data_IF_874446541490
#
_entry.id   IF_874446541490
#
_cell.length_a   1.000
_cell.length_b   1.000
_cell.length_c   1.000
_cell.angle_alpha   90.00
_cell.angle_beta   90.00
_cell.angle_gamma   90.00
#
_symmetry.space_group_name_H-M   'P 1'
#
loop_
_entity.id
_entity.type
_entity.pdbx_description
1 polymer ?
#
# COMPACT_ATOMS: atom_id res chain seq x y z
N UNK A 1 7.89 -19.79 -6.71
CA UNK A 1 7.45 -20.06 -7.60
C UNK A 1 6.10 -21.53 -7.36
N UNK A 2 6.80 -22.18 -6.59
CA UNK A 2 5.76 -23.52 -6.67
C UNK A 2 4.30 -22.73 -5.60
N UNK A 3 4.79 -22.35 -4.42
CA UNK A 3 3.82 -21.76 -3.41
C UNK A 3 2.82 -20.54 -4.21
N UNK A 4 3.71 -20.12 -5.20
CA UNK A 4 2.81 -18.99 -6.00
C UNK A 4 1.68 -19.57 -7.06
N UNK A 5 2.02 -20.36 -7.76
CA UNK A 5 1.46 -21.15 -8.54
C UNK A 5 0.58 -21.87 -7.65
N UNK A 6 0.48 -22.49 -6.78
CA UNK A 6 -0.67 -23.32 -5.91
C UNK A 6 -1.34 -22.30 -5.16
N UNK A 7 -1.33 -20.57 -5.27
CA UNK A 7 -2.04 -20.01 -4.88
C UNK A 7 -2.44 -19.38 -5.83
N UNK A 8 -2.44 -19.09 -6.88
CA UNK A 8 -2.98 -18.63 -8.27
C UNK A 8 -4.14 -19.46 -8.49
N UNK A 9 -3.55 -20.80 -8.76
CA UNK A 9 -4.64 -22.00 -8.78
C UNK A 9 -5.82 -22.15 -7.71
N UNK A 10 -5.39 -22.01 -6.44
CA UNK A 10 -6.48 -21.93 -5.81
C UNK A 10 -7.15 -20.48 -6.04
N UNK A 11 -6.98 -19.41 -6.22
CA UNK A 11 -7.52 -18.05 -6.70
C UNK A 11 -8.37 -18.72 -7.47
N UNK A 12 -7.84 -19.24 -9.12
CA UNK A 12 -8.79 -19.17 -9.57
C UNK A 12 -9.53 -20.99 -9.69
N UNK A 13 -9.39 -21.79 -8.86
CA UNK A 13 -10.50 -22.91 -7.85
C UNK A 13 -11.65 -22.18 -7.49
N UNK A 14 -11.45 -20.86 -6.64
CA UNK A 14 -12.52 -20.42 -5.98
C UNK A 14 -13.73 -19.54 -6.78
N UNK A 15 -12.80 -19.10 -7.73
CA UNK A 15 -13.25 -18.21 -9.13
C UNK A 15 -14.22 -19.31 -9.93
N UNK A 16 -13.76 -20.76 -10.45
CA UNK A 16 -14.62 -21.57 -10.87
C UNK A 16 -15.57 -22.30 -9.99
N UNK A 17 -15.59 -22.30 -9.33
CA UNK A 17 -16.81 -22.52 -8.02
C UNK A 17 -17.60 -21.82 -8.05
N UNK A 18 -17.51 -20.20 -7.45
CA UNK A 18 -18.54 -19.68 -7.32
C UNK A 18 -18.96 -19.50 -8.66
N UNK A 19 -18.73 -19.24 -10.05
CA UNK A 19 -19.72 -18.65 -10.80
C UNK A 19 -20.59 -20.35 -11.68
N UNK A 20 -19.80 -21.06 -11.04
CA UNK A 20 -20.41 -22.96 -11.57
C UNK A 20 -21.95 -22.66 -10.43
N UNK A 21 -21.84 -21.83 -9.19
CA UNK A 21 -22.69 -22.41 -8.38
C UNK A 21 -23.58 -20.99 -7.94
N UNK A 22 -23.22 -19.96 -8.38
CA UNK A 22 -24.12 -18.77 -8.50
C UNK A 22 -24.94 -18.24 -9.07
N UNK A 23 -25.85 -17.43 -8.87
CA UNK A 23 -27.17 -17.23 -9.68
C UNK A 23 -26.72 -15.60 -10.02
N UNK A 24 -26.79 -15.65 -10.82
CA UNK A 24 -27.28 -13.86 -11.68
C UNK A 24 -27.78 -12.93 -10.91
N UNK A 25 -29.27 -13.48 -10.67
CA UNK A 25 -30.10 -13.09 -9.68
C UNK A 25 -29.73 -12.51 -8.57
N UNK A 26 -28.81 -12.66 -7.77
CA UNK A 26 -27.89 -12.72 -6.42
C UNK A 26 -27.56 -11.11 -6.57
N UNK A 27 -27.00 -10.98 -7.97
CA UNK A 27 -26.82 -9.73 -8.33
C UNK A 27 -27.39 -8.52 -8.05
N UNK A 28 -28.75 -8.56 -7.58
CA UNK A 28 -29.84 -7.41 -7.86
C UNK A 28 -30.91 -7.83 -7.24
N UNK A 29 -31.11 -9.09 -6.45
CA UNK A 29 -31.79 -9.08 -5.65
C UNK A 29 -31.25 -9.41 -4.05
N UNK A 30 -31.23 -8.60 -3.37
CA UNK A 30 -31.16 -8.89 -1.59
C UNK A 30 -31.89 -10.33 -1.19
N UNK A 31 -31.44 -10.35 0.14
CA UNK A 31 -31.40 -11.69 0.76
C UNK A 31 -32.77 -11.60 1.67
N UNK A 32 -33.36 -10.34 2.03
CA UNK A 32 -34.10 -9.58 2.59
C UNK A 32 -34.70 -8.42 1.73
N UNK A 33 -36.09 -8.64 1.06
CA UNK A 33 -36.45 -7.47 0.24
C UNK A 33 -37.08 -5.70 1.12
N UNK A 34 -37.43 -6.78 1.95
CA UNK A 34 -38.15 -5.97 3.12
C UNK A 34 -36.74 -4.83 4.01
N UNK A 35 -35.88 -5.48 3.97
CA UNK A 35 -34.69 -4.40 5.14
C UNK A 35 -33.52 -3.53 3.84
N UNK A 36 -33.34 -3.92 2.99
CA UNK A 36 -32.00 -3.83 2.11
C UNK A 36 -32.62 -3.70 0.38
N UNK A 37 -31.95 -2.49 -0.03
CA UNK A 37 -33.04 -2.21 -1.48
C UNK A 37 -32.20 -2.40 -2.74
N UNK A 38 -32.82 -3.15 -3.36
CA UNK A 38 -32.57 -3.96 -4.59
C UNK A 38 -31.79 -3.37 -5.95
N UNK A 39 -31.15 -4.48 -6.52
CA UNK A 39 -30.44 -3.63 -7.96
C UNK A 39 -29.02 -4.04 -7.64
N UNK A 40 -28.36 -3.27 -9.03
CA UNK A 40 -26.70 -3.98 -8.85
C UNK A 40 -25.96 -2.27 -7.83
N UNK A 41 -26.42 -1.44 -7.73
CA UNK A 41 -25.93 -0.48 -6.87
C UNK A 41 -26.75 -0.04 -5.79
N UNK A 42 -26.84 -0.44 -4.59
CA UNK A 42 -27.80 -0.81 -3.87
C UNK A 42 -27.72 0.99 -3.10
N UNK A 43 -26.35 1.02 -2.55
CA UNK A 43 -25.65 2.46 -2.40
C UNK A 43 -25.49 3.63 -3.00
N UNK A 44 -25.58 3.23 -4.63
CA UNK A 44 -25.19 4.39 -5.83
C UNK A 44 -23.90 4.48 -5.92
N UNK A 45 -23.25 5.85 -6.43
CA UNK A 45 -21.80 5.61 -6.52
C UNK A 45 -21.44 6.14 -5.26
N UNK A 46 -21.62 6.66 -4.50
CA UNK A 46 -21.53 7.07 -2.74
C UNK A 46 -21.24 6.02 -2.24
N UNK A 47 -21.99 4.52 -2.41
CA UNK A 47 -21.24 3.49 -1.56
C UNK A 47 -20.27 2.40 -2.42
N UNK A 48 -20.27 2.76 -4.03
CA UNK A 48 -18.95 2.57 -4.96
C UNK A 48 -17.62 2.35 -4.50
N UNK A 49 -17.73 4.44 -4.17
CA UNK A 49 -16.47 5.02 -4.29
C UNK A 49 -15.86 4.34 -2.46
N UNK A 50 -16.85 4.38 -0.78
CA UNK A 50 -16.09 4.37 0.07
C UNK A 50 -16.26 2.48 -0.23
N UNK A 51 -16.71 1.84 -0.81
CA UNK A 51 -15.95 0.37 -1.52
C UNK A 51 -14.78 0.30 -1.58
N UNK A 52 -14.62 0.99 -3.10
CA UNK A 52 -13.10 1.33 -3.54
C UNK A 52 -12.04 1.72 -2.41
N UNK A 53 -12.15 2.56 -1.32
CA UNK A 53 -11.58 3.12 -0.48
C UNK A 53 -11.27 2.02 0.55
N UNK A 54 -11.77 0.94 0.51
CA UNK A 54 -11.32 -0.34 1.78
C UNK A 54 -10.95 -1.29 0.99
N UNK A 55 -11.10 -1.73 -0.17
CA UNK A 55 -10.71 -2.97 -1.23
C UNK A 55 -9.28 -2.30 -1.53
N UNK A 56 -8.94 -0.72 -1.45
CA UNK A 56 -7.34 -0.26 -1.90
C UNK A 56 -6.43 -1.14 -1.22
N UNK A 57 -6.78 -1.49 0.51
CA UNK A 57 -5.78 -2.22 1.40
C UNK A 57 -4.98 -3.42 0.49
N UNK A 58 -6.36 -4.43 0.05
CA UNK A 58 -5.93 -5.48 -0.40
C UNK A 58 -4.34 -5.30 -1.99
N UNK A 59 -4.68 -4.28 -2.41
CA UNK A 59 -3.83 -4.08 -2.83
C UNK A 59 -2.82 -3.97 -2.59
N UNK A 60 -2.24 -3.83 -0.99
CA UNK A 60 -1.26 -3.74 -0.57
C UNK A 60 0.18 -4.67 -0.90
N UNK A 61 1.26 -4.58 -0.93
CA UNK A 61 2.43 -5.28 -0.96
C UNK A 61 3.03 -5.63 -2.53
N UNK A 62 2.70 -5.20 -3.63
CA UNK A 62 3.22 -4.72 -4.98
C UNK A 62 4.62 -4.15 -5.02
N UNK A 63 4.96 -2.94 -3.92
CA UNK A 63 5.89 -2.06 -3.91
C UNK A 63 7.47 -3.34 -2.91
N UNK A 64 6.52 -4.87 -2.38
CA UNK A 64 7.91 -5.41 -1.93
C UNK A 64 8.28 -6.11 -2.78
N UNK A 65 8.34 -5.82 -4.20
CA UNK A 65 9.37 -6.47 -5.45
C UNK A 65 10.20 -5.58 -5.49
N UNK A 66 10.06 -4.82 -4.89
CA UNK A 66 11.00 -3.20 -5.24
C UNK A 66 12.01 -3.79 -4.32
N UNK A 67 12.18 -4.37 -2.63
CA UNK A 67 13.53 -4.90 -1.72
C UNK A 67 13.77 -6.15 -2.27
N UNK A 68 13.51 -6.79 -3.42
CA UNK A 68 14.13 -8.11 -3.84
C UNK A 68 14.97 -7.41 -5.32
N UNK A 69 15.23 -6.28 -4.75
CA UNK A 69 15.84 -5.58 -6.23
C UNK A 69 17.53 -6.29 -6.53
N UNK A 70 18.07 -6.40 -5.25
CA UNK A 70 19.57 -7.30 -5.93
C UNK A 70 19.80 -8.46 -5.73
N UNK A 71 18.40 -9.41 -6.01
CA UNK A 71 18.31 -10.80 -6.31
C UNK A 71 17.76 -10.77 -8.49
N UNK A 72 17.72 -9.50 -8.68
CA UNK A 72 17.11 -9.85 -9.91
C UNK A 72 18.28 -9.19 -11.00
N UNK A 73 18.48 -10.09 -11.91
CA UNK A 73 19.41 -10.02 -12.86
C UNK A 73 19.27 -8.81 -13.58
N UNK A 74 18.21 -8.16 -14.06
CA UNK A 74 17.79 -6.31 -14.70
C UNK A 74 17.36 -6.14 -13.83
N UNK A 75 17.41 -5.21 -13.19
CA UNK A 75 16.57 -4.57 -11.79
C UNK A 75 15.73 -3.34 -12.65
N UNK A 76 16.64 -2.34 -13.47
CA UNK A 76 15.66 -1.70 -14.43
C UNK A 76 14.77 -1.76 -15.14
N UNK A 77 14.83 -3.68 -15.55
CA UNK A 77 13.42 -3.56 -16.64
C UNK A 77 12.71 -4.29 -16.19
N UNK A 78 13.33 -5.44 -15.07
CA UNK A 78 12.27 -6.58 -14.78
C UNK A 78 11.64 -5.92 -13.52
N UNK A 79 11.68 -5.13 -12.58
CA UNK A 79 11.56 -4.31 -11.14
C UNK A 79 9.64 -4.09 -12.05
N UNK A 80 9.73 -3.00 -12.84
CA UNK A 80 8.84 -2.17 -13.13
C UNK A 80 7.99 -3.12 -13.91
N UNK A 81 8.58 -3.88 -14.86
CA UNK A 81 7.55 -4.92 -15.39
C UNK A 81 6.52 -5.96 -14.51
N UNK A 82 7.38 -6.33 -13.35
CA UNK A 82 6.97 -7.22 -11.87
C UNK A 82 5.93 -6.47 -11.60
N UNK A 83 6.29 -4.97 -10.94
CA UNK A 83 5.04 -4.82 -10.52
C UNK A 83 3.95 -4.10 -10.77
N UNK A 84 4.12 -3.48 -12.33
CA UNK A 84 2.81 -3.07 -12.85
C UNK A 84 2.42 -4.45 -13.49
N UNK A 85 3.03 -5.28 -14.13
CA UNK A 85 2.23 -6.74 -14.27
C UNK A 85 1.61 -7.90 -13.54
N UNK A 86 2.17 -7.67 -11.75
CA UNK A 86 1.52 -7.98 -11.02
C UNK A 86 0.16 -7.56 -10.59
N UNK A 87 0.34 -5.96 -10.34
CA UNK A 87 -1.24 -5.36 -9.99
C UNK A 87 -1.84 -5.42 -11.27
N UNK A 88 -2.15 -5.60 -12.56
CA UNK A 88 -2.53 -5.80 -13.64
C UNK A 88 -3.47 -7.35 -13.19
N UNK A 89 -2.74 -8.10 -13.10
CA UNK A 89 -2.84 -9.79 -13.23
C UNK A 89 -4.10 -9.75 -11.47
N UNK A 90 -3.32 -9.33 -10.80
CA UNK A 90 -4.41 -8.84 -9.51
C UNK A 90 -5.43 -8.52 -9.62
N UNK A 91 -5.37 -7.35 -9.97
CA UNK A 91 -7.12 -6.52 -10.27
C UNK A 91 -7.38 -7.06 -11.03
N UNK A 92 -7.63 -7.78 -12.09
CA UNK A 92 -8.23 -9.06 -12.58
C UNK A 92 -8.71 -10.09 -12.30
N UNK A 93 -7.85 -11.07 -11.00
CA UNK A 93 -8.33 -12.19 -10.08
C UNK A 93 -9.12 -11.64 -9.06
N UNK A 94 -9.42 -10.26 -8.60
CA UNK A 94 -9.90 -9.36 -7.62
C UNK A 94 -11.27 -9.34 -7.94
N UNK A 95 -11.50 -8.85 -9.36
CA UNK A 95 -12.46 -8.26 -9.89
C UNK A 95 -13.69 -9.40 -10.47
N UNK A 96 -12.82 -10.93 -10.64
CA UNK A 96 -13.75 -11.78 -10.93
C UNK A 96 -14.06 -12.66 -9.84
N UNK A 97 -12.84 -12.51 -8.68
CA UNK A 97 -13.69 -12.98 -7.11
C UNK A 97 -14.48 -12.18 -6.66
N UNK A 98 -14.49 -10.89 -6.65
CA UNK A 98 -15.95 -10.34 -6.20
C UNK A 98 -16.99 -10.44 -6.98
N UNK A 99 -17.06 -10.50 -8.67
CA UNK A 99 -17.84 -10.76 -8.98
C UNK A 99 -18.53 -12.28 -9.06
N UNK A 100 -17.65 -13.69 -8.62
CA UNK A 100 -18.18 -14.81 -8.32
C UNK A 100 -19.11 -14.67 -7.18
N UNK A 101 -18.49 -14.03 -6.12
CA UNK A 101 -18.76 -14.10 -4.59
C UNK A 101 -20.16 -13.32 -4.65
N UNK A 102 -20.34 -12.44 -4.93
CA UNK A 102 -21.91 -11.55 -5.54
C UNK A 102 -22.78 -12.11 -6.06
N UNK A 103 -22.07 -12.84 -6.79
CA UNK A 103 -23.57 -14.44 -7.44
C UNK A 103 -23.24 -15.63 -6.72
N UNK A 104 -22.89 -15.77 -5.52
CA UNK A 104 -23.18 -16.97 -4.96
C UNK A 104 -24.34 -16.79 -3.73
N UNK A 105 -23.67 -15.47 -3.11
CA UNK A 105 -24.64 -15.04 -2.24
C UNK A 105 -25.10 -13.51 -2.76
N UNK A 106 -26.16 -13.50 -2.01
CA UNK A 106 -26.64 -12.01 -1.95
C UNK A 106 -25.97 -10.45 -0.96
N UNK A 107 -25.76 -9.81 -1.32
CA UNK A 107 -24.77 -8.97 0.10
C UNK A 107 -25.16 -8.85 0.68
N UNK A 108 -26.48 -8.55 1.01
CA UNK A 108 -26.90 -9.10 2.46
C UNK A 108 -26.49 -9.75 3.43
N UNK A 109 -26.00 -11.26 2.89
CA UNK A 109 -25.96 -12.48 4.05
C UNK A 109 -24.46 -12.53 3.69
N UNK A 110 -23.49 -11.96 2.92
CA UNK A 110 -22.28 -12.13 3.15
C UNK A 110 -21.60 -11.82 4.90
N UNK A 111 -20.87 -13.17 5.01
CA UNK A 111 -19.83 -13.34 5.73
C UNK A 111 -18.87 -12.21 6.09
N UNK A 112 -18.69 -11.27 6.75
CA UNK A 112 -17.47 -10.17 6.80
C UNK A 112 -16.11 -11.08 7.22
N UNK A 113 -16.16 -11.96 8.09
CA UNK A 113 -15.51 -12.66 8.40
C UNK A 113 -15.06 -14.17 7.56
N UNK A 114 -15.79 -14.52 7.23
CA UNK A 114 -15.44 -16.01 6.23
C UNK A 114 -16.05 -15.99 5.01
N UNK A 115 -16.02 -14.68 3.67
CA UNK A 115 -17.00 -14.98 2.74
C UNK A 115 -17.03 -15.84 2.17
N UNK A 116 -16.08 -16.88 1.86
CA UNK A 116 -15.75 -17.49 0.63
C UNK A 116 -16.11 -19.43 1.48
N UNK A 117 -15.20 -19.23 2.64
CA UNK A 117 -16.14 -20.61 3.34
C UNK A 117 -17.39 -20.61 3.71
N UNK A 118 -17.70 -19.57 4.03
CA UNK A 118 -19.16 -19.72 5.15
C UNK A 118 -20.05 -19.50 3.62
N UNK A 119 -20.06 -18.85 2.27
CA UNK A 119 -20.94 -19.12 1.45
C UNK A 119 -21.25 -20.59 0.84
N UNK A 120 -20.27 -21.76 1.31
CA UNK A 120 -20.75 -23.03 1.31
C UNK A 120 -21.02 -24.30 2.62
N UNK A 121 -20.90 -23.40 3.58
CA UNK A 121 -21.33 -24.09 4.54
C UNK A 121 -22.71 -24.62 4.39
N UNK A 122 -23.76 -24.34 4.08
CA UNK A 122 -24.97 -24.02 3.90
C UNK A 122 -25.61 -25.12 2.85
N UNK A 123 -24.66 -25.69 2.11
CA UNK A 123 -25.31 -26.18 0.95
C UNK A 123 -24.56 -28.00 1.27
N UNK A 124 -25.22 -28.69 1.54
CA UNK A 124 -24.85 -30.48 2.21
C UNK A 124 -23.82 -31.20 1.06
N UNK A 125 -23.96 -30.61 -0.53
CA UNK A 125 -23.27 -31.53 -1.61
C UNK A 125 -22.16 -30.02 -1.32
N UNK A 126 -21.84 -29.22 -0.63
CA UNK A 126 -20.97 -28.69 -1.09
C UNK A 126 -20.07 -28.07 0.22
N UNK A 127 -20.48 -28.89 1.57
CA UNK A 127 -19.64 -29.04 2.35
C UNK A 127 -17.84 -29.07 2.44
N UNK A 128 -17.44 -30.01 1.57
CA UNK A 128 -16.00 -30.31 1.75
C UNK A 128 -15.75 -28.76 0.49
N UNK A 129 -16.16 -28.34 -0.07
CA UNK A 129 -15.76 -27.01 -0.67
C UNK A 129 -15.16 -26.17 0.27
N UNK A 130 -15.85 -25.97 1.15
CA UNK A 130 -16.12 -24.85 2.03
C UNK A 130 -14.69 -25.32 3.13
N UNK A 131 -14.20 -26.61 3.32
CA UNK A 131 -13.22 -27.15 4.01
C UNK A 131 -12.07 -26.71 3.55
N UNK A 132 -11.74 -27.04 1.84
CA UNK A 132 -10.91 -26.96 0.97
C UNK A 132 -10.34 -25.57 1.03
N UNK A 133 -11.16 -24.60 0.80
CA UNK A 133 -11.18 -23.09 0.83
C UNK A 133 -11.30 -22.77 2.05
N UNK A 134 -11.47 -23.38 3.30
CA UNK A 134 -10.70 -22.71 4.47
C UNK A 134 -9.11 -23.14 4.52
N UNK A 135 -9.17 -24.12 4.47
CA UNK A 135 -7.46 -24.95 4.63
C UNK A 135 -6.36 -24.27 3.65
N UNK A 136 -7.19 -23.90 2.25
CA UNK A 136 -6.24 -23.24 1.54
C UNK A 136 -6.15 -21.73 1.51
N UNK A 137 -7.45 -20.80 2.32
CA UNK A 137 -7.10 -19.68 2.49
C UNK A 137 -6.28 -19.52 3.58
N UNK A 138 -5.81 -20.61 4.91
CA UNK A 138 -5.22 -20.63 6.25
C UNK A 138 -3.73 -20.59 5.36
N UNK A 139 -3.62 -21.51 4.68
CA UNK A 139 -2.42 -21.84 3.76
C UNK A 139 -1.76 -20.57 3.25
N UNK A 140 -2.54 -19.71 2.37
CA UNK A 140 -2.95 -18.17 1.77
C UNK A 140 -2.02 -17.64 2.06
N UNK A 141 -2.54 -17.55 3.92
CA UNK A 141 -2.43 -16.63 4.68
C UNK A 141 -0.89 -16.44 5.12
N UNK A 142 -0.50 -17.88 5.49
CA UNK A 142 0.56 -18.40 5.92
C UNK A 142 1.93 -17.93 5.15
N UNK A 143 1.70 -17.96 3.58
CA UNK A 143 2.43 -17.68 3.19
C UNK A 143 2.59 -16.21 2.55
N UNK A 144 1.97 -15.41 3.13
CA UNK A 144 1.90 -14.17 2.30
C UNK A 144 2.86 -13.56 4.04
N UNK A 145 2.41 -14.27 4.83
CA UNK A 145 3.25 -13.72 6.22
C UNK A 145 4.62 -13.85 5.74
N UNK A 146 5.63 -15.01 5.33
CA UNK A 146 6.38 -15.76 5.29
C UNK A 146 6.83 -14.35 4.30
N UNK A 147 6.41 -14.08 3.59
CA UNK A 147 7.29 -13.19 2.24
C UNK A 147 7.12 -11.66 3.19
N UNK A 148 5.92 -11.52 3.95
CA UNK A 148 6.25 -9.89 4.25
C UNK A 148 7.54 -10.08 5.68
N UNK A 149 7.27 -11.23 6.01
CA UNK A 149 8.75 -11.00 7.53
C UNK A 149 9.81 -10.96 6.63
N UNK A 150 9.81 -11.45 5.05
CA UNK A 150 11.62 -11.56 4.45
C UNK A 150 11.71 -9.96 3.91
N UNK A 151 10.83 -9.38 3.41
CA UNK A 151 11.08 -8.05 3.12
C UNK A 151 11.22 -7.09 4.36
N UNK A 152 10.41 -7.36 5.84
CA UNK A 152 11.01 -6.51 6.66
C UNK A 152 12.17 -6.74 7.46
N UNK A 153 12.77 -7.37 7.78
CA UNK A 153 13.99 -8.19 8.19
C UNK A 153 15.04 -7.51 7.23
N UNK A 154 15.17 -7.84 5.78
CA UNK A 154 16.38 -6.79 5.02
C UNK A 154 16.11 -5.13 5.15
N UNK A 155 14.99 -4.61 5.41
CA UNK A 155 14.77 -3.12 5.50
C UNK A 155 15.37 -2.73 6.98
N UNK A 156 14.78 -3.62 7.90
CA UNK A 156 15.33 -3.36 9.35
C UNK A 156 16.83 -3.69 9.27
N UNK A 157 17.31 -4.10 8.43
CA UNK A 157 18.90 -4.29 8.54
C UNK A 157 19.35 -3.57 7.66
N UNK A 158 18.88 -2.62 7.24
CA UNK A 158 19.58 -1.76 5.83
C UNK A 158 19.49 -0.32 6.55
N UNK A 159 18.39 -0.44 7.71
CA UNK A 159 18.47 1.11 8.25
C UNK A 159 19.30 0.97 9.77
N UNK A 160 19.63 -0.38 9.85
CA UNK A 160 20.37 -0.84 11.37
C UNK A 160 22.29 -0.27 11.20
N UNK A 161 22.18 -0.57 9.57
CA UNK A 161 23.08 -0.50 9.28
C UNK A 161 23.23 1.15 8.94
N UNK A 162 22.58 1.86 8.44
CA UNK A 162 22.24 3.47 8.38
C UNK A 162 22.72 4.38 9.89
N UNK A 163 22.87 3.26 10.73
CA UNK A 163 22.78 4.03 12.72
C UNK A 163 21.51 4.43 13.13
N UNK A 164 21.00 4.72 12.49
CA UNK A 164 19.17 4.82 12.46
C UNK A 164 18.68 3.89 13.90
N UNK A 165 19.32 2.68 13.58
CA UNK A 165 18.63 1.54 14.73
C UNK A 165 19.84 0.80 15.14
N UNK A 166 20.00 0.30 16.58
CA UNK A 166 21.05 -0.75 16.68
C UNK A 166 21.65 -1.52 16.06
N UNK A 167 22.93 -1.13 15.75
CA UNK A 167 24.13 -1.98 14.96
C UNK A 167 23.84 -3.51 15.29
N UNK A 168 22.91 -4.08 16.18
CA UNK A 168 23.20 -5.74 16.51
C UNK A 168 21.61 -6.12 15.21
N UNK A 169 20.94 -4.65 14.89
CA UNK A 169 19.66 -5.57 14.10
C UNK A 169 20.34 -5.85 12.29
N UNK A 170 21.62 -5.16 12.40
CA UNK A 170 22.75 -4.89 11.12
C UNK A 170 23.23 -6.18 10.83
N UNK A 171 23.37 -6.96 11.80
CA UNK A 171 24.05 -8.08 12.08
C UNK A 171 23.11 -9.15 11.28
N UNK A 172 24.30 -9.60 10.27
CA UNK A 172 23.89 -11.28 9.47
C UNK A 172 24.44 -11.75 9.46
N UNK A 173 24.29 -13.34 10.03
CA UNK A 173 24.56 -14.31 10.12
C UNK A 173 25.38 -15.64 9.04
N UNK A 174 26.59 -15.40 9.26
CA UNK A 174 27.68 -15.65 8.16
C UNK A 174 27.28 -17.21 7.65
N UNK A 175 27.14 -17.83 8.48
CA UNK A 175 26.60 -19.44 8.12
C UNK A 175 25.14 -19.72 6.96
N UNK A 176 24.17 -18.49 7.48
CA UNK A 176 22.79 -18.51 6.84
C UNK A 176 23.05 -17.18 5.93
N UNK A 177 23.59 -16.85 6.04
CA UNK A 177 23.58 -14.89 5.08
C UNK A 177 21.70 -14.39 5.43
N UNK A 178 21.48 -14.81 6.33
CA UNK A 178 20.33 -13.84 6.82
C UNK A 178 20.00 -13.19 8.42
N UNK A 179 19.42 -11.78 8.32
CA UNK A 179 19.05 -10.89 9.39
C UNK A 179 18.46 -12.29 10.29
N UNK A 180 19.14 -12.96 11.16
CA UNK A 180 17.92 -13.59 11.80
C UNK A 180 17.86 -12.77 13.40
N UNK A 181 18.92 -11.79 13.77
CA UNK A 181 18.21 -10.60 15.03
C UNK A 181 16.86 -9.93 14.56
N UNK A 182 16.96 -9.30 13.63
CA UNK A 182 16.07 -8.48 12.72
C UNK A 182 15.12 -9.61 12.84
N UNK A 183 15.08 -10.32 12.19
CA UNK A 183 13.86 -11.15 12.05
C UNK A 183 12.98 -12.01 13.37
N UNK A 184 14.09 -11.96 14.43
CA UNK A 184 13.45 -12.74 15.73
C UNK A 184 12.57 -11.66 16.40
N UNK A 185 13.34 -10.28 16.70
CA UNK A 185 13.29 -8.84 17.16
C UNK A 185 11.58 -8.25 16.12
N UNK A 186 11.48 -8.25 15.24
CA UNK A 186 10.06 -8.52 13.98
C UNK A 186 8.96 -8.95 14.59
N UNK A 187 9.51 -10.20 14.25
CA UNK A 187 8.29 -11.41 14.64
C UNK A 187 8.19 -11.72 15.91
N UNK A 188 8.30 -11.55 17.21
CA UNK A 188 8.10 -10.96 18.37
C UNK A 188 7.25 -10.27 18.46
N UNK A 189 7.69 -8.64 18.06
CA UNK A 189 7.32 -7.33 18.08
C UNK A 189 5.51 -7.42 17.17
N UNK A 190 5.81 -8.22 16.12
CA UNK A 190 4.15 -8.23 14.82
C UNK A 190 3.47 -9.21 16.02
N UNK A 191 3.91 -10.14 16.76
CA UNK A 191 3.05 -11.41 17.58
C UNK A 191 2.42 -10.36 18.55
N UNK A 192 3.17 -9.93 19.85
CA UNK A 192 2.98 -8.52 20.70
C UNK A 192 1.59 -8.01 20.28
N UNK A 193 2.14 -7.29 19.14
CA UNK A 193 0.59 -6.47 18.66
C UNK A 193 -0.23 -6.90 18.35
N UNK A 194 -0.23 -8.32 17.93
CA UNK A 194 -1.32 -9.40 16.71
C UNK A 194 -1.99 -9.64 18.32
N UNK A 195 -1.45 -10.14 19.01
CA UNK A 195 -1.99 -10.59 20.07
C UNK A 195 -3.12 -9.02 21.66
N UNK A 196 -2.51 -8.10 21.28
CA UNK A 196 -2.91 -6.97 21.88
C UNK A 196 -3.80 -5.91 21.03
N UNK A 197 -3.57 -6.39 19.85
CA UNK A 197 -4.77 -5.00 19.15
C UNK A 197 -5.49 -6.19 17.92
N UNK A 198 -6.68 -5.14 17.97
CA UNK A 198 -7.68 -5.56 16.92
C UNK A 198 -7.18 -5.34 15.72
N UNK A 199 -7.57 -6.47 14.44
CA UNK A 199 -7.29 -6.26 13.53
C UNK A 199 -8.01 -4.53 12.64
N UNK A 200 -9.65 -4.39 13.04
CA UNK A 200 -9.83 -3.11 12.10
C UNK A 200 -8.58 -2.33 12.61
N UNK A 201 -8.21 -1.97 13.72
CA UNK A 201 -7.41 -1.05 14.33
C UNK A 201 -6.08 -1.10 13.41
N UNK A 202 -5.59 -2.09 13.27
CA UNK A 202 -4.31 -2.12 12.44
C UNK A 202 -4.40 -1.85 11.00
N UNK A 203 -5.57 -2.42 10.33
CA UNK A 203 -5.65 -2.44 9.09
C UNK A 203 -6.25 -0.67 8.93
N UNK A 204 -6.83 -0.14 9.38
CA UNK A 204 -7.19 1.72 9.33
C UNK A 204 -5.80 2.07 9.66
N UNK A 205 -4.76 1.69 10.61
CA UNK A 205 -3.59 2.48 10.93
C UNK A 205 -2.48 2.28 9.55
N UNK A 206 -2.62 0.68 8.87
CA UNK A 206 -1.77 0.81 8.11
C UNK A 206 -2.09 1.60 6.69
N UNK A 207 -3.49 1.09 6.55
CA UNK A 207 -4.01 2.58 5.54
C UNK A 207 -3.58 4.05 5.75
N UNK A 208 -3.47 4.40 6.58
CA UNK A 208 -3.25 6.01 6.57
C UNK A 208 -2.12 5.65 6.62
N UNK A 209 -0.99 5.06 6.85
CA UNK A 209 0.63 4.88 6.51
C UNK A 209 0.90 4.89 5.43
N UNK A 210 0.51 3.94 4.12
CA UNK A 210 0.42 3.44 3.15
C UNK A 210 0.36 4.13 2.26
N UNK A 211 -1.00 5.22 2.61
CA UNK A 211 -1.42 6.32 1.34
C UNK A 211 -0.45 7.22 1.21
N UNK A 212 -0.04 7.67 3.37
CA UNK A 212 0.37 8.65 3.04
C UNK A 212 2.23 8.42 2.30
N UNK A 213 2.85 7.35 2.34
CA UNK A 213 4.26 6.85 1.89
C UNK A 213 3.51 7.37 0.32
N UNK A 214 2.73 6.93 -0.44
CA UNK A 214 2.39 6.63 -1.92
C UNK A 214 2.30 8.52 -1.96
N UNK A 215 1.46 9.10 -1.28
CA UNK A 215 1.15 10.21 -1.74
C UNK A 215 2.86 11.46 -1.54
N UNK A 216 3.48 10.88 -0.67
CA UNK A 216 5.05 10.95 -0.81
C UNK A 216 5.85 10.81 -1.68
N UNK A 217 5.49 9.56 -2.19
CA UNK A 217 6.70 8.92 -3.48
C UNK A 217 5.78 9.61 -4.93
N UNK A 218 4.91 9.68 -4.51
CA UNK A 218 4.06 11.07 -6.43
C UNK A 218 4.83 12.02 -6.25
N UNK A 219 5.00 12.65 -4.74
CA UNK A 219 5.13 14.10 -4.82
C UNK A 219 6.65 13.95 -5.38
N UNK A 220 7.30 12.76 -4.81
CA UNK A 220 9.06 13.04 -4.92
C UNK A 220 9.31 13.14 -6.26
N UNK A 221 8.39 12.06 -6.85
CA UNK A 221 8.74 11.55 -8.65
C UNK A 221 8.78 12.97 -9.55
N UNK A 222 7.59 13.81 -8.67
CA UNK A 222 7.75 14.82 -9.50
C UNK A 222 8.01 15.92 -9.24
N UNK A 223 9.06 15.98 -8.34
CA UNK A 223 10.06 16.82 -7.69
C UNK A 223 11.35 16.50 -8.51
N UNK A 224 11.57 15.23 -8.35
CA UNK A 224 13.17 14.68 -9.22
C UNK A 224 12.69 14.59 -10.48
N UNK A 225 11.59 14.77 -11.25
CA UNK A 225 11.51 14.88 -12.98
C UNK A 225 11.77 16.89 -13.10
N UNK A 226 11.09 17.68 -12.60
CA UNK A 226 11.06 18.79 -12.44
C UNK A 226 12.27 19.73 -12.15
N UNK A 227 12.93 18.94 -11.00
CA UNK A 227 13.96 19.76 -10.50
C UNK A 227 15.19 19.44 -10.66
N UNK A 228 16.31 19.48 -11.99
CA UNK A 228 17.27 19.38 -12.46
C UNK A 228 18.43 20.02 -11.15
N UNK A 229 20.34 19.27 -11.60
CA UNK A 229 20.83 19.44 -10.95
C UNK A 229 21.08 21.62 -10.55
N UNK A 230 20.76 22.17 -11.65
CA UNK A 230 20.75 23.63 -11.84
C UNK A 230 19.91 24.97 -11.07
N UNK A 231 18.49 23.83 -9.95
CA UNK A 231 18.03 24.79 -9.58
C UNK A 231 17.05 25.68 -9.89
N UNK A 232 16.58 25.95 -10.99
CA UNK A 232 15.74 27.05 -11.76
C UNK A 232 14.43 26.62 -11.65
N UNK A 233 13.70 25.24 -11.36
CA UNK A 233 12.48 25.26 -11.07
C UNK A 233 11.93 24.47 -10.02
N UNK A 234 13.12 25.06 -8.92
CA UNK A 234 12.80 24.50 -7.34
C UNK A 234 11.73 24.69 -7.11
N UNK A 235 11.56 26.47 -6.71
CA UNK A 235 10.84 26.98 -6.12
C UNK A 235 8.85 26.99 -6.49
N UNK A 236 9.50 26.50 -8.34
CA UNK A 236 7.66 26.81 -9.11
C UNK A 236 7.36 25.29 -8.69
N UNK A 237 8.29 24.11 -8.71
CA UNK A 237 7.34 22.84 -8.25
C UNK A 237 7.27 22.86 -7.03
N UNK A 238 7.64 23.12 -5.72
CA UNK A 238 7.39 22.79 -4.39
C UNK A 238 6.07 23.99 -4.39
N UNK A 239 5.71 24.84 -4.91
CA UNK A 239 4.87 25.90 -4.57
C UNK A 239 3.61 24.94 -5.41
N UNK A 240 3.56 24.23 -6.30
CA UNK A 240 2.78 23.58 -7.15
C UNK A 240 3.07 22.37 -6.48
N UNK A 241 3.13 21.58 -5.85
CA UNK A 241 3.00 20.71 -5.28
C UNK A 241 2.07 21.09 -3.53
N UNK A 242 2.82 21.93 -3.58
CA UNK A 242 1.89 22.53 -1.94
C UNK A 242 0.59 22.80 -2.30
N UNK A 243 0.30 23.84 -3.34
CA UNK A 243 -0.92 24.71 -3.90
C UNK A 243 -1.77 22.86 -4.49
N UNK A 244 -1.45 22.43 -4.98
CA UNK A 244 -2.16 21.01 -5.40
C UNK A 244 -2.75 20.23 -4.78
N UNK A 245 -1.58 20.11 -3.51
CA UNK A 245 -2.32 19.09 -2.20
C UNK A 245 -2.60 19.92 -1.31
N UNK A 246 -2.49 21.31 -1.35
CA UNK A 246 -4.23 21.48 -0.65
C UNK A 246 -5.20 21.76 -1.19
N UNK A 247 -5.15 21.82 -2.36
CA UNK A 247 -6.23 21.98 -3.24
C UNK A 247 -7.18 20.75 -3.38
N UNK A 248 -6.38 19.26 -3.69
CA UNK A 248 -6.87 18.07 -3.24
C UNK A 248 -7.65 17.87 -1.75
N UNK A 249 -6.82 18.77 -0.76
CA UNK A 249 -7.77 18.60 0.87
C UNK A 249 -8.36 19.23 0.93
N UNK A 250 -8.74 20.66 0.42
CA UNK A 250 -9.97 21.72 0.94
C UNK A 250 -10.85 20.55 -0.15
N UNK A 251 -11.03 20.07 -2.03
CA UNK A 251 -11.78 19.18 -2.26
C UNK A 251 -12.31 18.36 -1.53
N UNK A 252 -11.43 17.43 -0.55
CA UNK A 252 -11.98 16.84 0.24
C UNK A 252 -12.64 16.92 1.18
N UNK A 253 -12.54 18.11 1.89
CA UNK A 253 -12.98 18.32 2.92
C UNK A 253 -14.44 18.63 2.88
N UNK A 254 -14.39 19.69 1.14
CA UNK A 254 -15.73 20.19 0.50
C UNK A 254 -16.57 18.70 0.38
N UNK A 255 -16.11 17.55 0.37
CA UNK A 255 -16.90 16.66 -0.31
C UNK A 255 -17.31 15.90 1.07
N UNK A 256 -16.83 15.84 2.49
CA UNK A 256 -16.77 15.55 3.20
C UNK A 256 -18.03 16.36 4.23
N UNK A 257 -17.78 18.17 4.03
CA UNK A 257 -18.86 18.83 5.11
C UNK A 257 -20.24 19.27 3.87
N UNK A 258 -19.93 19.13 2.61
CA UNK A 258 -20.74 19.02 2.18
C UNK A 258 -22.53 19.21 2.27
N UNK A 259 -23.46 19.99 2.31
CA UNK A 259 -24.96 19.61 2.71
C UNK A 259 -25.53 18.98 1.98
N UNK A 260 -26.10 17.85 2.14
CA UNK A 260 -27.05 16.77 2.00
C UNK A 260 -28.29 16.96 0.24
N UNK A 261 -28.09 18.26 0.67
CA UNK A 261 -28.87 19.13 -0.62
C UNK A 261 -28.65 20.56 -1.17
N UNK A 262 -29.05 20.36 -2.08
CA UNK A 262 -29.61 19.39 -3.59
C UNK A 262 -28.14 19.02 -3.96
N UNK A 263 -28.73 17.78 -5.13
CA UNK A 263 -27.74 17.08 -5.50
C UNK A 263 -27.08 17.64 -6.72
N UNK A 264 -27.58 18.93 -7.10
CA UNK A 264 -26.37 19.77 -8.27
C UNK A 264 -25.81 20.48 -7.80
N UNK A 265 -25.75 21.33 -6.41
CA UNK A 265 -24.73 21.93 -6.15
C UNK A 265 -23.00 21.28 -5.42
N UNK A 266 -23.65 20.28 -5.14
CA UNK A 266 -22.30 19.06 -5.16
C UNK A 266 -21.91 18.77 -5.78
N UNK A 267 -22.61 18.40 -7.67
CA UNK A 267 -22.03 17.84 -8.44
C UNK A 267 -21.13 19.19 -9.09
N UNK A 268 -21.83 20.16 -8.81
CA UNK A 268 -21.17 21.30 -9.29
C UNK A 268 -19.76 21.63 -8.95
N UNK A 269 -20.05 21.31 -7.81
CA UNK A 269 -18.55 21.89 -6.62
C UNK A 269 -18.07 21.01 -7.13
N UNK A 270 -17.77 19.83 -7.47
CA UNK A 270 -17.12 18.39 -7.63
C UNK A 270 -16.33 18.57 -8.86
N UNK A 271 -17.31 19.19 -10.32
CA UNK A 271 -16.99 19.68 -11.62
C UNK A 271 -15.44 20.96 -11.26
N UNK A 272 -15.99 21.91 -11.14
CA UNK A 272 -15.59 22.93 -10.78
C UNK A 272 -14.08 22.64 -9.98
N UNK A 273 -14.31 22.26 -9.04
CA UNK A 273 -12.71 21.39 -8.14
C UNK A 273 -11.71 20.27 -9.02
N UNK A 274 -12.41 19.60 -10.04
CA UNK A 274 -11.87 18.54 -10.71
C UNK A 274 -11.24 19.39 -12.01
N UNK A 275 -12.05 20.43 -12.61
CA UNK A 275 -11.55 21.34 -13.30
C UNK A 275 -10.24 22.22 -12.71
N UNK A 276 -10.19 22.53 -11.95
CA UNK A 276 -9.24 23.53 -11.27
C UNK A 276 -7.90 22.42 -10.84
N UNK A 277 -8.15 21.01 -10.53
CA UNK A 277 -7.18 20.28 -10.51
C UNK A 277 -6.40 20.14 -11.73
N UNK A 278 -7.44 19.90 -12.97
CA UNK A 278 -7.11 20.08 -14.60
C UNK A 278 -6.29 20.78 -14.79
N UNK A 279 -6.52 21.77 -14.52
CA UNK A 279 -6.13 23.19 -15.12
C UNK A 279 -4.51 23.51 -14.16
N UNK A 280 -4.81 23.34 -13.23
CA UNK A 280 -3.69 23.58 -12.21
C UNK A 280 -2.52 22.52 -12.60
N UNK A 281 -2.87 21.20 -13.31
CA UNK A 281 -1.80 20.61 -13.51
C UNK A 281 -1.08 21.20 -15.12
N UNK A 282 -2.17 20.54 -15.88
CA UNK A 282 -2.10 21.67 -17.66
C UNK A 282 -1.03 22.80 -17.03
N UNK A 283 -1.10 23.57 -16.60
CA UNK A 283 -0.80 25.01 -16.78
C UNK A 283 0.88 24.91 -15.87
N UNK A 284 0.78 24.03 -14.78
CA UNK A 284 2.16 23.17 -14.35
C UNK A 284 3.08 22.48 -15.72
N UNK A 285 2.41 21.62 -16.46
CA UNK A 285 3.17 21.52 -17.68
C UNK A 285 3.58 22.57 -18.66
N UNK A 286 2.85 23.44 -19.01
CA UNK A 286 2.64 24.89 -20.02
C UNK A 286 4.14 25.85 -19.08
N UNK A 287 4.10 25.56 -17.71
CA UNK A 287 4.91 26.53 -17.16
C UNK A 287 6.58 26.33 -16.65
N UNK A 288 6.36 24.65 -16.49
CA UNK A 288 7.23 24.14 -16.05
C UNK A 288 8.04 23.11 -17.00
N UNK A 289 9.06 23.56 -17.39
CA UNK A 289 9.75 22.40 -18.48
C UNK A 289 10.45 21.46 -17.80
N UNK A 290 10.68 20.10 -17.98
CA UNK A 290 10.50 19.11 -17.96
C UNK A 290 12.60 19.24 -17.51
N UNK A 291 13.23 18.56 -16.32
CA UNK A 291 14.54 19.02 -16.28
C UNK A 291 15.12 17.59 -16.62
N UNK A 292 14.47 16.71 -16.40
CA UNK A 292 15.42 15.33 -16.94
C UNK A 292 14.13 14.42 -17.43
N UNK A 293 15.09 13.41 -18.60
CA UNK A 293 14.20 12.05 -19.48
C UNK A 293 14.50 11.05 -18.57
N UNK A 294 13.94 10.24 -18.71
CA UNK A 294 14.43 9.48 -17.80
C UNK A 294 15.09 7.78 -18.99
N UNK A 295 16.17 7.82 -18.54
CA UNK A 295 16.91 6.83 -19.69
C UNK A 295 16.87 5.33 -19.87
N UNK A 296 16.27 4.66 -18.44
CA UNK A 296 15.43 3.31 -18.74
C UNK A 296 13.96 3.21 -18.73
N UNK A 297 13.09 3.62 -17.30
CA UNK A 297 12.01 3.43 -17.22
C UNK A 297 11.57 4.47 -16.56
N UNK A 298 10.44 5.36 -17.07
CA UNK A 298 9.70 6.16 -16.80
C UNK A 298 8.23 6.37 -16.54
N UNK A 299 7.49 6.85 -15.44
CA UNK A 299 6.38 6.92 -15.31
C UNK A 299 5.61 7.69 -16.60
N UNK A 300 4.77 7.01 -17.41
CA UNK A 300 4.21 7.49 -18.27
C UNK A 300 2.92 8.86 -18.23
N UNK A 301 2.85 9.67 -19.01
CA UNK A 301 1.59 10.37 -18.24
C UNK A 301 2.09 11.39 -17.53
N UNK A 302 3.19 11.75 -17.51
CA UNK A 302 4.02 13.19 -16.61
C UNK A 302 3.42 14.03 -16.55
N UNK A 303 3.09 15.25 -16.09
CA UNK A 303 2.84 15.47 -14.48
C UNK A 303 1.34 14.21 -14.16
N UNK A 304 0.79 14.43 -15.15
CA UNK A 304 -0.74 13.98 -14.15
C UNK A 304 -1.17 12.30 -14.04
N UNK A 305 -0.09 11.44 -14.60
CA UNK A 305 -0.24 10.25 -13.60
C UNK A 305 0.22 10.41 -12.25
N UNK A 306 1.51 11.08 -11.52
CA UNK A 306 1.50 11.71 -9.99
C UNK A 306 0.31 12.30 -9.87
N UNK A 307 0.20 13.47 -10.50
CA UNK A 307 -0.91 14.54 -9.97
C UNK A 307 -2.16 13.39 -9.68
N UNK A 308 -2.50 12.64 -10.70
CA UNK A 308 -3.74 11.89 -9.86
C UNK A 308 -3.74 10.79 -8.86
N UNK A 309 -2.53 10.28 -8.64
CA UNK A 309 -2.30 9.59 -7.47
C UNK A 309 -2.04 10.04 -6.09
N UNK A 310 -1.59 11.67 -6.34
CA UNK A 310 -1.18 12.50 -5.45
C UNK A 310 -3.07 12.80 -4.83
N UNK A 311 -3.79 13.34 -5.54
CA UNK A 311 -5.23 13.29 -5.51
C UNK A 311 -5.84 12.25 -4.99
N UNK A 312 -5.94 11.32 -5.22
CA UNK A 312 -6.22 10.07 -5.01
C UNK A 312 -6.27 9.45 -3.69
N UNK A 313 -4.53 9.37 -3.11
CA UNK A 313 -3.78 9.93 -1.87
C UNK A 313 -4.78 10.59 -0.77
N UNK A 314 -5.01 11.81 -1.03
CA UNK A 314 -5.30 12.56 -0.16
C UNK A 314 -6.94 12.47 0.04
N UNK A 315 -7.46 12.02 -1.26
CA UNK A 315 -9.29 11.98 -1.39
C UNK A 315 -9.68 10.83 -0.29
N UNK A 316 -8.60 9.52 -0.20
CA UNK A 316 -8.97 8.53 0.57
C UNK A 316 -8.13 8.54 1.91
N UNK A 317 -7.15 9.53 2.15
CA UNK A 317 -6.96 9.55 3.46
C UNK A 317 -8.20 10.79 4.19
N UNK A 318 -8.89 11.20 3.49
CA UNK A 318 -9.79 11.79 4.03
C UNK A 318 -11.22 11.13 4.14
N UNK A 319 -11.54 10.01 3.45
CA UNK A 319 -12.35 8.53 3.84
C UNK A 319 -12.57 8.27 4.82
N UNK A 320 -10.67 8.17 5.67
CA UNK A 320 -10.62 7.45 6.46
C UNK A 320 -11.20 8.39 8.30
N UNK A 321 -11.71 7.54 9.11
CA UNK A 321 -12.40 8.21 10.64
C UNK A 321 -11.33 8.38 11.40
N UNK A 322 -12.12 9.78 11.83
CA UNK A 322 -11.17 10.40 13.29
C UNK A 322 -10.58 9.71 14.27
N UNK A 323 -10.71 8.45 14.77
CA UNK A 323 -9.95 7.88 16.01
C UNK A 323 -9.06 7.40 15.21
N UNK A 324 -8.62 6.66 14.25
CA UNK A 324 -7.53 6.31 13.46
C UNK A 324 -6.51 7.36 13.01
N UNK A 325 -6.69 8.43 12.66
CA UNK A 325 -5.56 9.53 12.94
C UNK A 325 -5.35 9.78 13.98
N UNK A 326 -6.20 9.67 15.54
CA UNK A 326 -5.69 10.21 16.59
C UNK A 326 -4.41 8.84 17.42
N UNK A 327 -4.80 7.88 16.67
CA UNK A 327 -3.91 6.47 17.18
C UNK A 327 -3.01 6.27 16.18
N UNK A 328 -2.96 6.77 14.87
CA UNK A 328 -1.99 6.99 13.99
C UNK A 328 -0.75 8.30 14.62
N UNK A 329 -1.39 9.26 15.16
CA UNK A 329 -0.61 10.76 15.47
C UNK A 329 0.17 9.86 17.04
N UNK A 330 -0.37 8.84 17.94
CA UNK A 330 0.46 8.73 19.15
C UNK A 330 1.34 7.68 18.58
N UNK A 331 0.94 6.61 17.67
CA UNK A 331 2.10 5.52 17.39
C UNK A 331 3.38 6.40 16.22
N UNK A 332 2.88 7.61 15.74
CA UNK A 332 3.79 8.26 15.04
C UNK A 332 4.67 9.26 15.98
N UNK A 333 4.31 9.89 17.39
CA UNK A 333 5.05 10.56 18.50
C UNK A 333 5.41 9.28 18.83
N UNK A 334 5.73 7.94 19.06
CA UNK A 334 6.24 7.40 19.75
C UNK A 334 7.24 6.81 18.97
N UNK A 335 6.94 6.67 17.52
CA UNK A 335 8.24 6.54 17.11
C UNK A 335 9.22 7.89 16.22
N UNK A 336 8.56 9.28 16.60
CA UNK A 336 9.52 10.01 16.66
C UNK A 336 10.19 10.47 18.16
N UNK A 337 9.83 9.67 19.26
CA UNK A 337 10.29 9.94 20.24
C UNK A 337 11.28 8.95 20.33
N UNK A 338 11.46 7.42 19.83
CA UNK A 338 12.56 6.59 19.53
C UNK A 338 13.37 7.62 18.98
N UNK A 339 12.87 7.95 17.10
CA UNK A 339 13.78 8.47 16.54
C UNK A 339 14.83 9.72 16.97
N UNK A 340 13.83 10.47 17.74
CA UNK A 340 15.01 11.73 18.55
C UNK A 340 15.71 10.88 19.56
N UNK A 341 15.53 10.52 20.65
CA UNK A 341 16.07 9.89 21.54
C UNK A 341 17.57 8.80 20.83
N UNK A 342 17.05 8.24 20.00
CA UNK A 342 17.98 7.11 20.01
C UNK A 342 18.63 6.99 18.29
N UNK A 343 18.01 7.53 17.26
CA UNK A 343 18.21 7.84 15.98
C UNK A 343 19.15 8.68 15.74
N UNK A 344 18.76 9.70 16.11
CA UNK A 344 19.47 11.22 15.91
C UNK A 344 20.95 10.91 17.00
N UNK A 345 21.24 10.63 18.22
CA UNK A 345 22.41 10.98 18.61
C UNK A 345 23.29 9.61 18.19
N UNK A 346 22.88 8.08 18.02
CA UNK A 346 23.15 7.34 17.36
C UNK A 346 23.91 7.36 15.73
N UNK A 347 22.82 8.36 15.06
CA UNK A 347 23.48 8.42 13.51
C UNK A 347 24.81 9.42 13.82
N UNK A 348 24.63 10.84 14.50
CA UNK A 348 25.50 11.95 14.55
C UNK A 348 27.00 11.08 15.40
N UNK A 349 26.93 10.10 16.18
CA UNK A 349 28.28 9.40 16.80
C UNK A 349 28.82 8.31 15.61
N UNK A 350 28.38 8.06 14.99
CA UNK A 350 28.12 6.73 13.67
C UNK A 350 29.23 7.93 12.78
N UNK A 351 28.57 9.18 12.79
CA UNK A 351 28.98 10.19 11.72
C UNK A 351 31.06 10.54 12.02
N UNK A 352 30.91 10.70 13.51
CA UNK A 352 31.28 11.29 14.10
C UNK A 352 32.93 10.25 14.45
N UNK A 353 32.59 8.86 14.43
CA UNK A 353 33.83 8.03 14.52
C UNK A 353 34.33 7.75 13.43
N UNK A 354 33.38 8.05 12.46
CA UNK A 354 33.92 7.52 11.00
C UNK A 354 34.54 8.49 10.53
N UNK A 355 34.49 10.20 10.92
CA UNK A 355 35.38 11.23 10.39
C UNK A 355 36.98 11.17 11.48
N UNK A 356 36.62 11.17 12.27
CA UNK A 356 38.10 10.23 13.54
C UNK A 356 38.63 9.28 12.34
N UNK A 357 38.02 8.45 11.90
CA UNK A 357 39.00 7.29 11.24
C UNK A 357 39.93 7.54 9.73
N UNK A 358 38.82 8.62 9.56
CA UNK A 358 39.50 9.43 8.09
C UNK A 358 40.12 10.42 8.38
N UNK A 359 40.78 11.03 9.35
CA UNK A 359 41.85 12.01 9.66
C UNK A 359 42.39 11.47 10.73
N UNK A 360 42.45 10.49 10.88
CA UNK A 360 43.71 9.74 11.78
C UNK A 360 45.06 8.92 11.28
N UNK A 361 44.42 8.91 9.90
CA UNK A 361 46.05 8.14 9.30
C UNK A 361 46.55 6.59 9.12
N UNK A 362 45.49 5.30 8.90
CA UNK A 362 46.22 4.12 8.86
C UNK A 362 45.53 3.83 9.90
N UNK A 363 44.97 3.07 9.87
CA UNK A 363 44.32 1.69 10.71
C UNK A 363 43.10 0.93 9.43
N UNK A 364 43.34 -0.33 9.36
CA UNK A 364 42.32 -1.17 9.23
C UNK A 364 41.67 -1.35 10.48
N UNK A 365 39.97 -1.08 9.86
CA UNK A 365 39.12 -1.38 9.58
C UNK A 365 38.99 -2.62 9.66
N UNK A 366 39.21 -3.76 10.42
CA UNK A 366 39.11 -5.36 10.00
C UNK A 366 37.15 -5.09 9.90
N UNK A 367 36.71 -5.67 7.85
CA UNK A 367 35.56 -6.26 7.12
C UNK A 367 36.35 -7.40 8.18
N UNK A 368 35.13 -8.14 9.81
CA UNK A 368 35.17 -9.03 10.11
C UNK A 368 33.93 -9.33 10.18
N UNK A 369 33.15 -8.92 8.85
CA UNK A 369 32.06 -9.06 8.71
C UNK A 369 31.70 -9.07 7.04
N UNK A 370 32.20 -9.44 6.28
CA UNK A 370 32.44 -9.42 4.69
C UNK A 370 33.54 -10.06 4.22
N UNK A 371 34.02 -11.11 4.61
CA UNK A 371 34.96 -12.33 4.11
C UNK A 371 33.17 -13.33 3.16
N UNK A 372 33.39 -12.78 1.87
CA UNK A 372 32.85 -13.10 0.89
C UNK A 372 33.89 -14.60 0.39
N UNK A 373 33.37 -16.14 0.85
CA UNK A 373 33.79 -17.11 -0.29
C UNK A 373 33.11 -17.62 -0.50
#
# INVERSE_FOLDING_TARGET
>A
MVLTAVHVAFILFIIGMGFRHGDARNLTRPADPSRSPGGFFPHGAVGVFNGAAMVYLSYIGYDAVSTMAEEVQRPARDIPVGVSGSVVVVTVLYCLMAASMSMLLPYDAIDPEAPFSGAFKGRERCAWVSNVIGAGASLGILTSLMVAMLGQARYLCVIGRSGVMPAWLARVNPRTATPVNASAFLGVFTAALALFTELDILLNLVCIGTLFVFYMVANAVVYRRYVGGGGGARWPTLAFLLVFSLSALAFTLAWKLAPPEPRGVRAGLLAACAALAVTAVAAFQALVPQARVPELWGVPGMPWVPAASVFLNVFLLGSLDRPSYVRFAIFSAAALLVYVLYSVHASYDAEESGRLDVDGGGGKVQDEACTVV
#
